data_IF_039857085236
#
_entry.id   IF_039857085236
#
_cell.length_a   1.000
_cell.length_b   1.000
_cell.length_c   1.000
_cell.angle_alpha   90.00
_cell.angle_beta   90.00
_cell.angle_gamma   90.00
#
_symmetry.space_group_name_H-M   'P 1'
#
loop_
_entity.id
_entity.type
_entity.pdbx_description
1 polymer ?
#
# COMPACT_ATOMS: atom_id res chain seq x y z
N UNK A 1 5.87 16.21 0.81
CA UNK A 1 5.83 15.40 -0.03
C UNK A 1 7.32 14.72 0.33
N UNK A 2 7.44 13.56 0.52
CA UNK A 2 8.83 12.57 0.10
C UNK A 2 9.11 12.36 -0.86
N UNK A 3 9.95 13.44 -1.30
CA UNK A 3 10.39 12.71 -3.11
C UNK A 3 11.58 11.71 -2.55
N UNK A 4 11.57 10.64 -2.55
CA UNK A 4 12.15 9.74 -1.99
C UNK A 4 13.91 9.95 -2.75
N UNK A 5 14.77 9.94 -1.97
CA UNK A 5 16.07 10.75 -2.30
C UNK A 5 16.72 10.08 -3.63
N UNK A 6 16.36 8.36 -4.27
CA UNK A 6 16.90 7.95 -4.77
C UNK A 6 16.32 7.34 -6.08
N UNK A 7 15.58 8.47 -6.84
CA UNK A 7 14.93 7.52 -8.31
C UNK A 7 15.82 6.49 -8.90
N UNK A 8 15.16 5.19 -9.15
CA UNK A 8 15.44 4.30 -10.20
C UNK A 8 16.02 4.61 -11.36
N UNK A 9 16.98 4.61 -12.10
CA UNK A 9 17.22 4.47 -13.21
C UNK A 9 15.88 3.67 -14.33
N UNK A 10 15.60 4.03 -15.09
CA UNK A 10 14.42 3.52 -15.76
C UNK A 10 14.19 2.08 -16.14
N UNK A 11 15.50 1.48 -16.99
CA UNK A 11 15.73 0.07 -16.72
C UNK A 11 15.16 -0.83 -15.39
N UNK A 12 16.53 -0.05 -14.41
CA UNK A 12 15.71 -0.93 -12.96
C UNK A 12 14.45 -0.92 -12.40
N UNK A 13 14.19 0.26 -12.84
CA UNK A 13 12.26 0.95 -12.80
C UNK A 13 11.74 -0.60 -13.06
N UNK A 14 11.77 -0.83 -14.77
CA UNK A 14 11.04 -1.15 -15.54
C UNK A 14 11.44 -3.16 -15.08
N UNK A 15 12.64 -3.20 -14.55
CA UNK A 15 12.94 -4.72 -14.43
C UNK A 15 12.04 -4.87 -12.74
N UNK A 16 11.93 -4.07 -12.25
CA UNK A 16 11.39 -3.97 -10.78
C UNK A 16 9.29 -4.27 -11.18
N UNK A 17 9.20 -4.00 -12.33
CA UNK A 17 7.70 -3.56 -12.15
C UNK A 17 7.30 -5.32 -13.35
N UNK A 18 8.58 -5.62 -13.76
CA UNK A 18 8.89 -7.40 -14.31
C UNK A 18 8.11 -8.24 -13.28
N UNK A 19 9.60 -7.60 -12.72
CA UNK A 19 9.22 -8.91 -11.35
C UNK A 19 7.97 -9.23 -10.63
N UNK A 20 7.19 -7.74 -10.39
CA UNK A 20 6.08 -7.55 -9.92
C UNK A 20 4.62 -8.39 -10.13
N UNK A 21 4.60 -7.82 -11.86
CA UNK A 21 3.54 -9.04 -12.84
C UNK A 21 3.60 -10.06 -13.05
N UNK A 22 4.95 -11.02 -12.80
CA UNK A 22 5.34 -12.25 -12.83
C UNK A 22 4.57 -13.06 -11.35
N UNK A 23 4.56 -12.57 -10.68
CA UNK A 23 4.08 -12.99 -9.18
C UNK A 23 2.70 -13.80 -9.80
N UNK A 24 2.25 -14.67 -9.40
CA UNK A 24 0.88 -15.39 -9.61
C UNK A 24 -0.64 -14.87 -9.06
N UNK A 25 -0.08 -14.05 -8.22
CA UNK A 25 -1.04 -13.44 -6.87
C UNK A 25 -1.71 -12.03 -7.43
N UNK A 26 -0.52 -11.19 -8.86
CA UNK A 26 -0.84 -10.22 -9.25
C UNK A 26 -1.35 -10.56 -10.77
N UNK A 27 -2.91 -9.86 -10.65
CA UNK A 27 -3.76 -9.75 -11.75
C UNK A 27 -3.89 -8.40 -12.27
N UNK A 28 -4.49 -7.91 -13.29
CA UNK A 28 -4.00 -6.57 -13.92
C UNK A 28 -6.18 -6.18 -14.43
N UNK A 29 -6.85 -5.77 -13.59
CA UNK A 29 -8.29 -5.54 -13.58
C UNK A 29 -8.25 -5.13 -14.99
N UNK A 30 -9.57 -5.50 -15.60
CA UNK A 30 -10.43 -5.56 -16.95
C UNK A 30 -11.55 -4.35 -16.84
N UNK A 31 -11.90 -3.44 -17.51
CA UNK A 31 -12.64 -2.92 -17.14
C UNK A 31 -14.24 -3.62 -17.43
N UNK A 32 -15.36 -3.57 -16.40
CA UNK A 32 -16.33 -4.14 -17.34
C UNK A 32 -17.41 -3.43 -17.98
N UNK A 33 -18.52 -3.92 -18.40
CA UNK A 33 -19.39 -3.16 -19.45
C UNK A 33 -19.82 -1.60 -18.19
N UNK A 34 -19.81 -2.44 -17.32
CA UNK A 34 -20.56 -0.98 -15.80
C UNK A 34 -19.33 0.00 -15.67
N UNK A 35 -18.65 0.12 -16.31
CA UNK A 35 -17.22 1.02 -15.73
C UNK A 35 -17.39 2.24 -15.82
N UNK A 36 -18.30 2.54 -17.26
CA UNK A 36 -18.77 4.04 -17.56
C UNK A 36 -19.49 4.60 -16.22
N UNK A 37 -20.72 4.04 -16.43
CA UNK A 37 -21.41 4.08 -14.97
C UNK A 37 -20.95 4.38 -13.70
N UNK A 38 -20.21 3.21 -13.25
CA UNK A 38 -19.68 3.82 -11.66
C UNK A 38 -18.71 4.97 -12.12
N UNK A 39 -17.46 4.95 -12.67
CA UNK A 39 -17.18 6.11 -12.97
C UNK A 39 -17.71 7.49 -13.52
N UNK A 40 -19.20 7.44 -13.95
CA UNK A 40 -19.42 8.73 -14.47
C UNK A 40 -20.39 8.70 -13.01
N UNK A 41 -20.82 8.27 -12.57
CA UNK A 41 -21.43 8.34 -10.71
C UNK A 41 -20.02 8.98 -10.01
N UNK A 42 -19.03 8.43 -9.98
CA UNK A 42 -17.79 9.30 -9.50
C UNK A 42 -17.69 10.74 -9.88
N UNK A 43 -17.27 10.74 -11.00
CA UNK A 43 -17.12 12.08 -11.26
C UNK A 43 -18.14 12.88 -11.34
N UNK A 44 -19.85 12.37 -11.39
CA UNK A 44 -20.35 13.40 -11.38
C UNK A 44 -20.78 13.76 -9.68
N UNK A 45 -20.86 12.98 -8.54
CA UNK A 45 -20.33 12.85 -7.35
C UNK A 45 -19.36 13.98 -6.23
N UNK A 46 -18.44 13.70 -7.10
CA UNK A 46 -16.93 14.06 -6.29
C UNK A 46 -16.34 15.68 -7.29
N UNK A 47 -17.03 15.51 -8.46
CA UNK A 47 -16.08 16.82 -9.42
C UNK A 47 -14.65 16.64 -9.28
N UNK A 48 -14.25 15.37 -9.70
CA UNK A 48 -12.57 15.42 -9.77
C UNK A 48 -11.85 16.27 -10.58
N UNK A 49 -10.97 16.89 -9.95
CA UNK A 49 -10.05 17.64 -11.16
C UNK A 49 -9.07 16.81 -11.57
N UNK A 50 -8.73 17.26 -12.52
CA UNK A 50 -8.09 16.23 -13.73
C UNK A 50 -6.92 15.43 -13.02
N UNK A 51 -6.20 15.89 -11.99
CA UNK A 51 -5.23 14.83 -11.28
C UNK A 51 -5.59 13.59 -10.84
N UNK A 52 -7.24 13.95 -10.10
CA UNK A 52 -8.23 12.76 -9.72
C UNK A 52 -8.34 11.82 -10.25
N UNK A 53 -8.89 12.08 -11.69
CA UNK A 53 -9.31 11.14 -12.56
C UNK A 53 -8.66 9.69 -12.87
N UNK A 54 -7.30 9.52 -12.74
CA UNK A 54 -6.75 8.09 -12.97
C UNK A 54 -6.97 7.50 -11.55
N UNK A 55 -6.95 8.05 -10.10
CA UNK A 55 -7.50 7.33 -9.34
C UNK A 55 -8.71 7.41 -9.13
N UNK A 56 -10.02 8.25 -9.67
CA UNK A 56 -11.31 7.88 -9.74
C UNK A 56 -11.29 6.35 -10.83
N UNK A 57 -10.83 6.72 -11.94
CA UNK A 57 -10.99 4.99 -12.46
C UNK A 57 -10.12 4.02 -11.40
N UNK A 58 -8.88 3.69 -10.82
CA UNK A 58 -9.01 3.31 -9.95
C UNK A 58 -9.66 2.42 -8.96
N UNK A 59 -10.71 3.67 -8.17
CA UNK A 59 -11.80 3.66 -7.34
C UNK A 59 -12.99 2.71 -8.28
N UNK A 60 -12.94 3.10 -9.48
CA UNK A 60 -14.18 2.16 -10.37
C UNK A 60 -13.84 0.94 -10.23
N UNK A 61 -12.72 0.17 -10.90
CA UNK A 61 -11.90 -0.68 -11.00
C UNK A 61 -12.51 -1.61 -9.52
N UNK A 62 -11.88 -0.95 -8.34
CA UNK A 62 -11.79 -1.70 -7.11
C UNK A 62 -13.26 -1.96 -7.30
N UNK A 63 -14.35 -1.05 -7.42
CA UNK A 63 -15.67 -1.09 -6.81
C UNK A 63 -16.49 -1.95 -7.70
N UNK A 64 -15.81 -2.32 -8.70
CA UNK A 64 -16.38 -3.49 -9.99
C UNK A 64 -15.99 -5.21 -9.19
N UNK A 65 -14.68 -4.85 -9.29
CA UNK A 65 -14.10 -6.40 -8.90
C UNK A 65 -14.41 -6.93 -7.71
N UNK A 66 -15.11 -5.88 -6.60
CA UNK A 66 -15.44 -6.26 -4.85
C UNK A 66 -14.26 -5.63 -4.13
N UNK A 67 -12.92 -5.64 -4.83
CA UNK A 67 -12.04 -5.69 -3.95
C UNK A 67 -11.37 -4.08 -3.50
N UNK A 68 -11.95 -3.53 -1.78
CA UNK A 68 -11.50 -2.49 -1.12
C UNK A 68 -10.23 -2.27 -1.26
N UNK A 69 -10.20 -1.24 -2.07
CA UNK A 69 -8.58 -0.32 -2.33
C UNK A 69 -8.18 0.12 -0.95
N UNK A 70 -7.02 -0.19 -0.34
CA UNK A 70 -6.74 -0.09 0.77
C UNK A 70 -6.12 1.44 0.77
N UNK A 71 -6.41 1.96 1.96
CA UNK A 71 -6.04 3.01 2.02
C UNK A 71 -4.79 3.05 2.58
N UNK A 72 -3.59 4.35 2.17
CA UNK A 72 -2.32 4.02 2.22
C UNK A 72 -2.53 4.07 4.00
N UNK A 73 -2.45 3.64 4.59
CA UNK A 73 -2.12 2.74 6.24
C UNK A 73 -1.76 3.75 7.09
N UNK A 74 -2.39 4.34 7.86
CA UNK A 74 -1.77 6.02 8.58
C UNK A 74 -0.82 5.14 9.23
N UNK A 75 0.20 6.08 8.75
CA UNK A 75 2.02 5.50 9.38
C UNK A 75 1.30 5.85 11.24
N UNK A 76 1.96 4.80 11.38
CA UNK A 76 1.43 4.03 12.77
C UNK A 76 2.48 4.90 13.70
N UNK A 77 2.46 5.82 14.61
CA UNK A 77 3.21 6.28 15.44
C UNK A 77 4.52 5.85 15.99
N UNK A 78 5.22 5.95 16.45
CA UNK A 78 6.18 4.98 16.66
C UNK A 78 6.19 4.48 17.39
N UNK A 79 6.18 2.85 18.12
CA UNK A 79 6.16 2.21 18.51
C UNK A 79 7.47 2.56 19.80
N UNK A 80 7.25 2.72 21.19
CA UNK A 80 8.73 3.29 21.93
C UNK A 80 8.76 1.89 22.28
N UNK A 81 10.42 1.14 21.51
CA UNK A 81 10.96 0.21 21.78
C UNK A 81 12.08 0.39 23.15
N UNK A 82 11.62 -0.40 24.14
CA UNK A 82 12.08 -0.77 25.20
C UNK A 82 13.12 -0.44 25.11
N UNK A 83 13.94 0.29 26.07
CA UNK A 83 15.13 0.13 26.76
C UNK A 83 14.87 -0.52 28.59
N UNK A 84 15.90 -1.48 28.66
CA UNK A 84 15.77 -2.36 30.05
C UNK A 84 15.53 -3.96 30.53
N UNK A 85 16.55 -4.07 29.64
CA UNK A 85 16.14 -5.80 30.25
C UNK A 85 17.34 -5.95 31.25
N UNK A 86 16.64 -6.34 32.41
CA UNK A 86 17.36 -6.70 33.70
C UNK A 86 17.77 -8.38 33.39
N UNK A 87 18.94 -8.10 33.64
CA UNK A 87 19.55 -9.88 33.91
C UNK A 87 20.45 -9.43 34.99
N UNK A 88 20.21 -9.72 35.79
CA UNK A 88 20.99 -9.65 36.90
C UNK A 88 21.50 -11.22 37.48
N UNK A 89 21.99 -12.12 37.38
CA UNK A 89 22.64 -13.06 38.01
C UNK A 89 23.41 -13.70 38.84
N UNK A 90 23.07 -13.45 39.74
CA UNK A 90 23.89 -14.13 41.28
C UNK A 90 23.05 -14.46 42.11
N UNK A 91 22.70 -15.62 42.71
CA UNK A 91 24.13 -16.22 42.95
C UNK A 91 23.49 -17.92 43.79
N UNK A 92 24.26 -19.28 43.70
CA UNK A 92 23.16 -20.32 44.37
C UNK A 92 23.16 -20.43 45.93
N UNK A 93 22.35 -21.65 46.35
CA UNK A 93 21.78 -21.81 46.98
C UNK A 93 22.67 -22.37 48.37
N UNK A 94 22.28 -21.68 49.98
CA UNK A 94 23.36 -21.92 51.06
C UNK A 94 22.91 -23.20 51.30
N UNK A 95 24.59 -23.62 52.18
CA UNK A 95 24.96 -25.14 52.99
C UNK A 95 25.79 -24.45 53.88
N UNK A 96 25.12 -24.38 55.03
CA UNK A 96 25.81 -25.45 56.03
C UNK A 96 24.91 -25.06 57.43
#
# INVERSE_FOLDING_TARGET
>A
MRVTRQRLSPQRARSRVAEWLDQDVVWIPQPCPRHIDILGGLIAHYDPRSDLIADAQLAALAIEHGRTVCPPTPTSPASPRSAGRTRSLSGGPDVT
#
